data_IF_775712518759
#
_entry.id   IF_775712518759
#
_cell.length_a   1.000
_cell.length_b   1.000
_cell.length_c   1.000
_cell.angle_alpha   90.00
_cell.angle_beta   90.00
_cell.angle_gamma   90.00
#
_symmetry.space_group_name_H-M   'P 1'
#
loop_
_entity.id
_entity.type
_entity.pdbx_description
1 polymer ?
#
# COMPACT_ATOMS: atom_id res chain seq x y z
N UNK A 1 17.08 3.00 -19.84
CA UNK A 1 17.04 2.63 -18.23
C UNK A 1 17.40 4.00 -17.42
N UNK A 2 18.05 4.83 -17.89
CA UNK A 2 18.13 6.39 -17.04
C UNK A 2 16.43 7.17 -16.96
N UNK A 3 15.98 7.52 -18.32
CA UNK A 3 14.53 7.71 -18.05
C UNK A 3 13.58 7.09 -17.32
N UNK A 4 13.46 5.87 -17.17
CA UNK A 4 12.87 5.08 -16.12
C UNK A 4 13.34 5.44 -14.14
N UNK A 5 14.24 5.45 -14.11
CA UNK A 5 15.05 5.76 -13.10
C UNK A 5 14.36 7.79 -12.54
N UNK A 6 14.51 8.23 -13.36
CA UNK A 6 14.25 9.74 -13.98
C UNK A 6 12.61 9.84 -12.73
N UNK A 7 12.04 8.82 -13.99
CA UNK A 7 10.34 9.34 -13.86
C UNK A 7 10.07 8.40 -12.31
N UNK A 8 10.63 7.50 -11.75
CA UNK A 8 10.18 6.44 -10.50
C UNK A 8 10.78 7.52 -9.67
N UNK A 9 12.16 7.76 -9.61
CA UNK A 9 12.39 9.23 -8.25
C UNK A 9 11.56 10.27 -8.45
N UNK A 10 10.99 10.74 -9.46
CA UNK A 10 10.20 11.82 -9.40
C UNK A 10 8.52 11.70 -8.79
N UNK A 11 8.29 10.46 -9.23
CA UNK A 11 6.63 9.89 -8.62
C UNK A 11 6.91 9.49 -7.11
N UNK A 12 8.10 8.98 -6.76
CA UNK A 12 8.67 8.89 -4.91
C UNK A 12 8.62 10.15 -4.15
N UNK A 13 9.74 10.92 -5.35
CA UNK A 13 9.06 12.32 -4.55
C UNK A 13 8.12 13.42 -4.72
N UNK A 14 7.45 13.05 -5.37
CA UNK A 14 6.11 14.10 -5.31
C UNK A 14 5.51 13.54 -4.13
N UNK A 15 5.10 12.02 -3.55
CA UNK A 15 4.65 11.49 -2.62
C UNK A 15 4.98 11.85 -1.85
N UNK A 16 6.21 12.25 -1.35
CA UNK A 16 6.84 12.37 -0.09
C UNK A 16 6.73 14.10 0.01
N UNK A 17 6.86 14.81 -0.71
CA UNK A 17 7.18 16.05 -0.95
C UNK A 17 5.55 16.18 -0.21
N UNK A 18 4.56 15.54 -0.87
CA UNK A 18 3.25 15.93 -0.30
C UNK A 18 2.52 16.03 1.16
N UNK A 19 2.46 17.01 1.35
CA UNK A 19 1.69 16.71 3.33
C UNK A 19 0.64 15.61 3.32
N UNK A 20 -0.22 14.93 2.49
CA UNK A 20 -0.83 14.16 2.17
C UNK A 20 -0.36 13.18 2.69
N UNK A 21 1.06 12.55 2.51
CA UNK A 21 1.30 11.48 2.49
C UNK A 21 1.70 10.72 3.77
N UNK A 22 2.43 12.31 4.65
CA UNK A 22 2.65 11.80 5.66
C UNK A 22 1.18 11.78 6.36
N UNK A 23 0.41 12.59 6.19
CA UNK A 23 -0.93 12.24 7.04
C UNK A 23 -1.75 10.89 6.59
N UNK A 24 -1.38 10.27 6.05
CA UNK A 24 -1.93 8.34 5.44
C UNK A 24 -0.98 7.57 6.41
N UNK A 25 0.47 7.80 5.94
CA UNK A 25 1.50 6.97 6.77
C UNK A 25 0.89 6.81 8.29
N UNK A 26 -0.01 7.85 8.90
CA UNK A 26 0.48 8.29 10.45
C UNK A 26 -1.05 7.54 10.38
N UNK A 27 -2.04 7.79 9.38
CA UNK A 27 -3.57 7.17 9.61
C UNK A 27 -3.36 5.66 9.40
N UNK A 28 -2.77 5.32 8.98
CA UNK A 28 -2.83 3.82 8.34
C UNK A 28 -2.13 3.04 9.55
N UNK A 29 -0.90 3.75 10.29
CA UNK A 29 -0.05 3.00 11.54
C UNK A 29 -0.78 3.46 12.49
N UNK A 30 -1.25 4.24 12.92
CA UNK A 30 -2.46 4.18 14.06
C UNK A 30 -3.70 3.20 13.54
N UNK A 31 -4.49 2.83 12.62
CA UNK A 31 -5.44 2.79 12.74
C UNK A 31 -5.08 0.97 12.39
N UNK A 32 -4.41 0.47 11.87
CA UNK A 32 -3.68 -0.56 11.78
C UNK A 32 -3.05 -1.44 13.43
N UNK A 33 -2.21 -0.49 14.06
CA UNK A 33 -2.21 -0.71 15.40
C UNK A 33 -3.40 -0.76 16.41
N UNK A 34 -4.08 0.12 16.06
CA UNK A 34 -5.72 0.24 17.19
C UNK A 34 -6.08 -1.11 17.03
N UNK A 35 -6.18 -1.68 15.44
CA UNK A 35 -7.16 -2.69 14.57
C UNK A 35 -6.63 -4.05 15.94
N UNK A 36 -5.66 -4.38 15.36
CA UNK A 36 -4.37 -5.25 15.76
C UNK A 36 -4.32 -5.46 17.47
N UNK A 37 -4.16 -4.77 18.44
CA UNK A 37 -4.71 -4.24 19.78
C UNK A 37 -5.91 -4.35 20.04
N UNK A 38 -6.89 -4.13 19.47
CA UNK A 38 -8.93 -5.05 19.35
C UNK A 38 -8.88 -5.70 19.56
N UNK A 39 -8.37 -6.82 18.36
CA UNK A 39 -8.06 -8.26 18.07
C UNK A 39 -7.59 -8.59 18.98
N UNK A 40 -6.27 -7.82 19.32
CA UNK A 40 -5.74 -9.38 20.72
C UNK A 40 -6.44 -9.13 21.93
N UNK A 41 -7.19 -8.05 22.30
CA UNK A 41 -7.93 -7.97 23.62
C UNK A 41 -9.43 -8.02 23.90
N UNK A 42 -9.84 -8.60 22.25
CA UNK A 42 -10.92 -8.93 22.48
C UNK A 42 -11.11 -11.14 21.88
N UNK A 43 -10.32 -11.00 21.07
CA UNK A 43 -9.93 -12.14 21.18
C UNK A 43 -9.19 -13.32 21.69
N UNK A 44 -8.46 -12.59 22.95
CA UNK A 44 -7.89 -13.42 23.72
C UNK A 44 -8.07 -15.00 23.93
N UNK A 45 -9.40 -15.70 23.36
CA UNK A 45 -9.83 -17.10 23.10
C UNK A 45 -9.77 -17.33 22.30
N UNK A 46 -9.08 -17.04 20.61
CA UNK A 46 -8.78 -17.45 19.43
C UNK A 46 -7.59 -18.26 19.71
N UNK A 47 -8.02 -19.14 19.10
CA UNK A 47 -6.67 -20.34 18.62
C UNK A 47 -5.70 -19.57 17.32
N UNK A 48 -5.61 -18.70 17.09
CA UNK A 48 -5.25 -18.23 15.69
C UNK A 48 -3.99 -17.30 16.31
N UNK A 49 -3.01 -17.63 15.61
CA UNK A 49 -1.42 -17.12 15.64
C UNK A 49 -1.52 -15.82 15.39
N UNK A 50 -1.09 -15.17 16.46
CA UNK A 50 -1.14 -13.23 16.38
C UNK A 50 -0.30 -12.50 15.39
N UNK A 51 0.51 -13.94 14.28
CA UNK A 51 1.17 -13.03 13.10
C UNK A 51 -0.23 -13.01 11.92
N UNK A 52 -1.11 -14.61 11.78
CA UNK A 52 -2.59 -14.13 11.00
C UNK A 52 -3.12 -12.87 11.73
N UNK A 53 -3.59 -12.57 12.39
CA UNK A 53 -4.18 -11.37 13.01
C UNK A 53 -3.74 -10.16 12.23
N UNK A 54 -2.68 -10.17 12.82
CA UNK A 54 -1.58 -8.92 12.63
C UNK A 54 -1.60 -8.78 10.86
N UNK A 55 -1.16 -9.91 9.86
CA UNK A 55 -0.95 -9.21 8.08
C UNK A 55 -2.44 -9.59 7.96
N UNK A 56 -3.86 -9.40 8.21
CA UNK A 56 -5.68 -9.01 8.24
C UNK A 56 -5.37 -8.18 8.52
N UNK A 57 -4.93 -7.56 9.67
CA UNK A 57 -5.16 -6.16 9.89
C UNK A 57 -4.69 -5.16 9.06
N UNK A 58 -3.06 -5.18 8.31
CA UNK A 58 -2.65 -4.86 7.83
C UNK A 58 -3.40 -4.87 6.46
N UNK A 59 -3.82 -6.14 6.17
CA UNK A 59 -4.44 -6.04 4.47
C UNK A 59 -5.58 -5.37 4.44
N UNK A 60 -6.37 -5.42 5.34
CA UNK A 60 -7.78 -4.38 5.39
C UNK A 60 -7.50 -2.93 4.92
N UNK A 61 -6.64 -2.34 6.06
CA UNK A 61 -6.14 -0.82 5.55
C UNK A 61 -5.16 -1.29 4.58
N UNK A 62 -4.42 -1.78 4.06
CA UNK A 62 -3.36 -2.05 2.55
C UNK A 62 -4.37 -1.34 1.85
N UNK A 63 -5.94 -1.51 1.39
CA UNK A 63 -6.81 -1.91 0.54
C UNK A 63 -7.02 0.05 0.20
N UNK A 64 -7.24 0.31 1.81
CA UNK A 64 -7.89 1.92 1.42
C UNK A 64 -6.37 2.88 0.90
N UNK A 65 -5.20 2.42 1.65
CA UNK A 65 -4.38 3.59 1.29
C UNK A 65 -3.94 3.00 -0.29
N UNK A 66 -4.25 1.76 -0.54
CA UNK A 66 -4.01 1.39 -1.88
C UNK A 66 -5.08 2.69 -2.79
N UNK A 67 -6.75 2.39 -2.39
CA UNK A 67 -7.05 3.44 -3.29
C UNK A 67 -6.78 4.76 -3.31
N UNK A 68 -6.32 5.46 -1.90
CA UNK A 68 -6.09 6.85 -2.12
C UNK A 68 -4.83 7.27 -2.93
N UNK A 69 -3.41 6.30 -2.87
CA UNK A 69 -2.38 6.34 -3.26
C UNK A 69 -3.03 6.52 -5.31
N UNK A 70 -3.68 5.27 -5.28
CA UNK A 70 -4.02 5.30 -6.90
C UNK A 70 -5.12 6.16 -7.68
N UNK A 71 -5.98 6.28 -7.05
CA UNK A 71 -6.62 7.31 -7.04
C UNK A 71 -6.10 8.79 -7.70
N UNK A 72 -4.60 8.93 -6.93
CA UNK A 72 -3.80 10.30 -7.64
C UNK A 72 -2.56 10.01 -8.64
N UNK A 73 -2.54 9.43 -9.37
CA UNK A 73 -1.38 8.66 -10.20
C UNK A 73 -1.71 9.04 -11.96
N UNK A 74 -2.93 9.35 -12.01
CA UNK A 74 -3.30 9.08 -13.46
C UNK A 74 -4.32 10.49 -13.41
N UNK A 75 -5.08 9.94 -12.45
CA UNK A 75 -6.55 10.95 -12.52
C UNK A 75 -6.46 12.39 -12.18
N UNK A 76 -5.05 13.09 -11.80
CA UNK A 76 -4.66 14.09 -11.26
C UNK A 76 -4.06 14.23 -12.51
N UNK A 77 -3.18 13.95 -12.93
CA UNK A 77 -2.55 14.54 -14.21
C UNK A 77 -3.81 14.51 -15.53
N UNK A 78 -4.60 14.06 -15.61
CA UNK A 78 -5.72 14.27 -16.44
C UNK A 78 -6.18 15.49 -16.32
N UNK A 79 -6.85 15.36 -14.64
CA UNK A 79 -7.25 16.77 -14.94
C UNK A 79 -6.48 17.64 -14.75
N UNK A 80 -5.41 18.32 -14.44
CA UNK A 80 -4.52 19.08 -14.25
C UNK A 80 -3.64 19.34 -15.75
N UNK A 81 -4.36 18.39 -16.84
CA UNK A 81 -3.55 18.57 -18.07
C UNK A 81 -1.89 18.06 -18.24
N UNK A 82 -1.57 17.86 -17.09
CA UNK A 82 -0.30 18.00 -17.10
C UNK A 82 0.15 16.46 -17.82
N UNK A 83 -0.38 15.57 -18.10
CA UNK A 83 -0.44 14.07 -18.75
C UNK A 83 0.03 14.91 -20.45
N UNK A 84 -0.95 15.62 -21.17
CA UNK A 84 0.05 15.94 -22.60
C UNK A 84 1.03 16.52 -22.04
N UNK A 85 1.62 17.29 -21.70
CA UNK A 85 2.89 18.24 -21.66
C UNK A 85 4.01 16.75 -21.04
N UNK A 86 3.45 15.77 -20.47
CA UNK A 86 4.04 14.25 -19.64
C UNK A 86 4.44 13.57 -21.44
N UNK A 87 3.34 13.71 -22.28
CA UNK A 87 3.62 13.19 -23.95
C UNK A 87 4.55 14.00 -24.44
N UNK A 88 4.69 15.10 -24.54
CA UNK A 88 5.73 15.72 -25.77
C UNK A 88 6.93 15.26 -25.48
N UNK A 89 7.71 15.24 -24.33
CA UNK A 89 8.74 14.10 -23.61
C UNK A 89 9.41 12.96 -24.82
N UNK A 90 10.22 12.77 -25.16
CA UNK A 90 10.93 11.73 -25.69
C UNK A 90 11.32 10.32 -24.68
N UNK A 91 9.81 10.09 -23.98
CA UNK A 91 10.06 8.83 -23.20
C UNK A 91 8.81 7.82 -24.04
N UNK A 92 8.80 6.83 -23.88
CA UNK A 92 7.78 5.57 -24.13
C UNK A 92 6.94 5.57 -23.19
N UNK A 93 5.57 5.46 -23.58
CA UNK A 93 4.15 5.04 -22.60
C UNK A 93 5.04 4.03 -21.41
N UNK A 94 5.21 2.91 -21.88
CA UNK A 94 5.57 1.95 -20.87
C UNK A 94 6.78 2.06 -20.04
N UNK A 95 7.46 3.24 -19.99
CA UNK A 95 8.44 3.80 -19.21
C UNK A 95 7.72 4.37 -18.15
N UNK A 96 6.75 4.91 -18.47
CA UNK A 96 5.63 5.96 -18.05
C UNK A 96 4.78 5.14 -17.33
N UNK A 97 4.18 4.24 -17.20
CA UNK A 97 3.17 3.27 -16.62
C UNK A 97 4.29 2.72 -15.63
N UNK A 98 5.29 2.07 -15.91
CA UNK A 98 6.26 1.28 -14.96
C UNK A 98 6.62 2.29 -14.18
N UNK A 99 7.26 3.59 -14.63
CA UNK A 99 7.76 4.08 -13.48
C UNK A 99 6.95 4.57 -12.48
N UNK A 100 5.47 4.67 -12.58
CA UNK A 100 4.58 5.28 -12.26
C UNK A 100 3.80 4.18 -10.86
N UNK A 101 3.81 3.23 -11.83
CA UNK A 101 3.80 1.45 -10.49
C UNK A 101 4.93 1.39 -9.91
N UNK A 102 6.03 1.66 -10.19
CA UNK A 102 7.43 1.51 -9.39
C UNK A 102 7.34 2.40 -8.01
N UNK A 103 6.96 4.04 -8.38
CA UNK A 103 6.91 4.97 -7.71
C UNK A 103 5.88 4.30 -6.48
N UNK A 104 4.40 4.15 -6.78
CA UNK A 104 3.61 3.65 -6.09
C UNK A 104 3.79 2.47 -4.97
N UNK A 105 4.17 1.45 -5.70
CA UNK A 105 4.62 0.27 -5.09
C UNK A 105 5.67 0.63 -3.78
N UNK A 106 6.61 1.56 -4.09
CA UNK A 106 7.90 1.88 -3.64
C UNK A 106 7.59 2.52 -2.33
N UNK A 107 6.47 3.34 -2.71
CA UNK A 107 5.59 4.14 -1.49
C UNK A 107 4.83 3.30 -0.57
N UNK A 108 4.24 2.41 -1.19
CA UNK A 108 3.51 1.85 -0.37
C UNK A 108 4.36 0.54 0.73
N UNK A 109 5.03 0.35 0.42
CA UNK A 109 6.36 -0.39 1.00
C UNK A 109 7.02 0.24 1.80
N UNK A 110 7.15 1.61 1.78
CA UNK A 110 8.07 2.22 3.00
C UNK A 110 7.15 2.76 3.92
N UNK A 111 5.47 2.92 3.64
CA UNK A 111 4.34 3.45 4.37
C UNK A 111 4.43 2.07 5.33
N UNK A 112 4.50 0.98 4.75
CA UNK A 112 4.53 -0.81 5.35
C UNK A 112 5.45 -0.95 6.50
N UNK A 113 6.40 -0.13 5.74
CA UNK A 113 8.03 -1.05 6.83
C UNK A 113 7.95 -0.53 8.49
N UNK A 114 7.01 0.58 8.81
CA UNK A 114 7.04 1.03 10.37
C UNK A 114 6.65 -0.05 11.02
N UNK A 115 4.73 -0.52 9.99
CA UNK A 115 4.51 -1.76 10.62
C UNK A 115 5.14 -3.18 10.68
N UNK A 116 5.95 -3.62 9.75
CA UNK A 116 7.39 -4.61 10.01
C UNK A 116 8.04 -4.03 11.19
N UNK A 117 8.14 -3.29 11.32
CA UNK A 117 8.97 -2.81 12.74
C UNK A 117 8.47 -2.67 13.73
N UNK A 118 7.15 -2.37 14.17
CA UNK A 118 6.46 -2.83 14.97
C UNK A 118 6.22 -4.48 15.34
N UNK A 119 6.13 -5.11 14.20
CA UNK A 119 5.99 -6.59 14.51
C UNK A 119 6.84 -7.22 14.74
N UNK A 120 8.24 -6.82 14.46
CA UNK A 120 9.44 -7.34 15.41
C UNK A 120 9.53 -7.00 16.29
N UNK A 121 9.23 -5.77 16.96
CA UNK A 121 9.20 -5.29 18.24
C UNK A 121 7.97 -6.54 18.99
N UNK A 122 7.38 -6.57 18.53
CA UNK A 122 6.19 -7.78 19.52
C UNK A 122 6.70 -8.55 19.46
N UNK A 123 7.06 -9.40 18.34
CA UNK A 123 8.47 -10.89 18.15
C UNK A 123 9.07 -10.45 19.66
N UNK A 124 9.72 -9.35 19.54
CA UNK A 124 10.90 -9.61 21.01
C UNK A 124 10.32 -9.44 21.81
N UNK A 125 9.38 -8.88 22.44
CA UNK A 125 8.57 -9.18 23.55
C UNK A 125 7.67 -10.12 24.00
N UNK A 126 7.67 -10.83 22.99
CA UNK A 126 6.30 -12.07 23.02
C UNK A 126 7.14 -12.70 24.18
N UNK A 127 8.02 -13.27 24.03
CA UNK A 127 8.60 -14.24 25.22
C UNK A 127 8.52 -13.62 26.75
N UNK A 128 8.35 -12.05 26.48
CA UNK A 128 8.11 -11.61 28.20
C UNK A 128 6.98 -11.37 28.73
N UNK A 129 5.71 -11.21 27.40
CA UNK A 129 4.39 -11.04 27.64
C UNK A 129 3.67 -12.79 27.61
N UNK A 130 4.02 -14.00 27.47
CA UNK A 130 3.81 -14.94 26.89
C UNK A 130 2.95 -15.07 26.10
N UNK A 131 2.62 -14.46 25.11
CA UNK A 131 1.75 -13.73 23.73
C UNK A 131 2.12 -15.55 22.94
N UNK A 132 2.72 -16.79 23.35
CA UNK A 132 2.76 -17.95 22.19
C UNK A 132 4.14 -17.60 21.33
N UNK A 133 4.56 -18.29 20.64
CA UNK A 133 6.04 -19.22 19.96
C UNK A 133 5.15 -18.37 18.38
N UNK A 134 6.03 -17.36 18.43
CA UNK A 134 6.09 -16.75 17.14
C UNK A 134 6.75 -17.55 15.94
N UNK A 135 6.10 -18.19 14.91
CA UNK A 135 6.77 -19.03 14.04
C UNK A 135 7.24 -17.77 12.71
N UNK A 136 9.18 -18.01 12.75
CA UNK A 136 9.54 -16.88 11.74
C UNK A 136 9.23 -17.72 10.09
N UNK A 137 8.84 -18.81 10.21
CA UNK A 137 8.52 -18.90 8.50
C UNK A 137 7.29 -18.34 8.46
N UNK A 138 6.58 -18.21 9.55
CA UNK A 138 4.89 -17.70 9.17
C UNK A 138 5.03 -16.15 9.11
N UNK A 139 6.67 -15.55 9.29
CA UNK A 139 6.90 -13.99 9.17
C UNK A 139 7.19 -13.52 7.78
N UNK A 140 8.00 -14.91 7.51
CA UNK A 140 8.39 -14.71 6.33
C UNK A 140 7.66 -14.66 4.69
N UNK A 141 6.37 -15.63 5.42
CA UNK A 141 6.14 -16.15 4.09
C UNK A 141 4.53 -14.81 3.98
N UNK A 142 4.03 -14.53 5.05
CA UNK A 142 3.16 -13.31 5.69
C UNK A 142 4.12 -11.86 4.73
N UNK A 143 5.23 -11.70 4.95
CA UNK A 143 5.73 -10.69 4.45
C UNK A 143 5.61 -10.40 2.59
N UNK A 144 5.65 -12.01 2.17
CA UNK A 144 6.25 -12.24 0.72
C UNK A 144 4.75 -12.02 0.67
N UNK A 145 3.77 -12.62 0.95
CA UNK A 145 2.30 -12.42 0.47
C UNK A 145 2.11 -11.15 0.34
N UNK A 146 2.14 -9.71 1.37
CA UNK A 146 2.24 -8.64 1.71
C UNK A 146 2.47 -8.17 0.35
N UNK A 147 4.01 -8.55 -0.02
CA UNK A 147 4.48 -8.10 -1.03
C UNK A 147 4.36 -7.46 -2.27
N UNK A 148 3.42 -9.32 -2.49
CA UNK A 148 2.89 -9.55 -3.55
C UNK A 148 1.30 -9.17 -3.98
N UNK A 149 0.46 -9.06 -2.67
CA UNK A 149 -0.61 -8.30 -3.00
C UNK A 149 -0.73 -6.80 -2.91
N UNK A 150 0.28 -6.43 -2.16
CA UNK A 150 0.17 -5.03 -2.72
C UNK A 150 0.84 -5.11 -4.09
N UNK A 151 1.23 -5.54 -4.80
CA UNK A 151 2.06 -5.38 -6.00
C UNK A 151 0.71 -5.45 -6.99
N UNK A 152 -0.02 -6.71 -7.18
CA UNK A 152 -1.01 -6.62 -7.82
C UNK A 152 -2.15 -5.74 -7.03
N UNK A 153 -2.65 -5.14 -5.70
CA UNK A 153 -3.11 -3.94 -5.78
C UNK A 153 -3.08 -2.84 -6.60
N UNK A 154 -2.03 -2.62 -6.41
CA UNK A 154 -1.15 -1.72 -7.20
C UNK A 154 -1.74 -1.53 -8.73
N UNK A 155 -0.84 -3.12 -9.36
CA UNK A 155 -1.83 -2.83 -10.81
C UNK A 155 -3.36 -2.77 -11.27
N UNK A 156 -3.79 -3.36 -10.01
CA UNK A 156 -5.51 -3.11 -10.36
C UNK A 156 -5.73 -1.81 -10.27
N UNK A 157 -5.67 -1.01 -9.48
CA UNK A 157 -5.40 0.83 -9.20
C UNK A 157 -4.95 1.63 -10.11
N UNK A 158 -3.89 1.11 -10.42
CA UNK A 158 -3.31 1.86 -11.67
C UNK A 158 -3.94 2.00 -12.93
N UNK A 159 -4.71 0.86 -13.49
CA UNK A 159 -5.59 0.09 -14.72
C UNK A 159 -6.95 1.32 -14.13
N UNK A 160 -7.65 0.94 -12.87
CA UNK A 160 -8.20 1.87 -13.04
C UNK A 160 -8.48 3.89 -13.25
N UNK A 161 -7.36 3.81 -12.42
CA UNK A 161 -6.99 5.43 -12.36
C UNK A 161 -7.30 5.92 -14.10
N UNK A 162 -6.26 4.81 -15.07
CA UNK A 162 -6.10 4.72 -16.20
C UNK A 162 -7.35 5.19 -17.37
N UNK A 163 -8.40 4.58 -16.62
CA UNK A 163 -9.66 4.85 -17.66
C UNK A 163 -10.65 5.75 -16.69
N UNK A 164 -10.46 6.24 -15.45
CA UNK A 164 -11.19 7.21 -15.49
C UNK A 164 -10.59 9.05 -15.50
N UNK A 165 -11.28 9.98 -15.79
CA UNK A 165 -10.85 11.02 -15.65
C UNK A 165 -11.32 12.05 -14.53
N UNK A 166 -11.79 11.41 -13.20
CA UNK A 166 -12.80 12.32 -12.53
C UNK A 166 -11.87 11.38 -11.20
N UNK A 167 -11.28 12.12 -10.42
CA UNK A 167 -10.51 11.92 -9.33
C UNK A 167 -11.98 10.69 -8.40
N UNK A 168 -12.46 11.34 -7.92
CA UNK A 168 -13.34 10.52 -7.27
C UNK A 168 -14.45 9.06 -7.92
N UNK A 169 -14.16 9.44 -9.31
CA UNK A 169 -14.83 8.32 -9.46
C UNK A 169 -13.68 7.38 -9.87
N UNK A 170 -12.38 7.44 -9.97
CA UNK A 170 -11.29 6.80 -9.76
C UNK A 170 -11.27 6.41 -8.06
N UNK A 171 -11.62 7.02 -7.39
CA UNK A 171 -11.68 6.62 -6.20
C UNK A 171 -12.42 5.41 -5.90
N UNK A 172 -13.65 5.61 -6.07
CA UNK A 172 -14.53 4.26 -5.96
C UNK A 172 -14.95 3.52 -7.02
N UNK A 173 -14.42 3.45 -8.30
CA UNK A 173 -13.96 2.29 -8.95
C UNK A 173 -12.73 0.95 -8.21
N UNK A 174 -11.54 2.32 -8.14
CA UNK A 174 -10.56 1.64 -7.52
C UNK A 174 -10.80 0.77 -6.17
N UNK A 175 -11.62 1.65 -5.49
CA UNK A 175 -12.22 0.76 -3.84
C UNK A 175 -12.86 -0.54 -4.16
N UNK A 176 -13.89 -0.51 -5.28
CA UNK A 176 -14.98 -1.93 -5.56
C UNK A 176 -14.24 -2.73 -6.06
N UNK A 177 -12.97 -2.47 -7.14
CA UNK A 177 -12.11 -3.47 -7.88
C UNK A 177 -10.98 -4.16 -6.45
N UNK A 178 -10.06 -3.17 -5.96
CA UNK A 178 -9.12 -3.34 -4.60
C UNK A 178 -10.26 -4.61 -4.23
N UNK A 179 -11.08 -4.47 -3.65
CA UNK A 179 -12.10 -5.23 -2.49
C UNK A 179 -12.30 -6.48 -3.27
N UNK A 180 -13.21 -6.04 -4.38
CA UNK A 180 -13.40 -6.99 -5.52
C UNK A 180 -12.23 -8.69 -5.59
N UNK A 181 -11.23 -7.81 -5.70
CA UNK A 181 -9.68 -8.80 -5.86
C UNK A 181 -9.38 -9.77 -4.34
N UNK A 182 -10.12 -8.94 -3.35
CA UNK A 182 -9.48 -9.67 -1.87
C UNK A 182 -10.90 -10.36 -1.75
N UNK A 183 -11.80 -10.25 -2.20
CA UNK A 183 -12.78 -11.08 -1.68
C UNK A 183 -13.35 -12.61 -2.51
N UNK A 184 -12.25 -12.61 -3.55
CA UNK A 184 -11.79 -14.05 -4.39
C UNK A 184 -10.46 -14.78 -4.27
#
# INVERSE_FOLDING_TARGET
>A
MRNFLTIWFRELSACFLSPVAYVLMVVFLAVTSATFLLDITQDAALDQPLTVTLFESILVWLTILVTVVCMRLFAEEKRSGTLETLMTVPVTEAQIVLGKYAGALSFLLLVTFPVAITLLLVVAVSPVLQLGDLDGGALLSGGLILILVSSLLVAVGLLVSLLTRNQIIAAICCFCAVWGVLLF
#
